data_IF_230970367278
#
_entry.id   IF_230970367278
#
_cell.length_a   1.000
_cell.length_b   1.000
_cell.length_c   1.000
_cell.angle_alpha   90.00
_cell.angle_beta   90.00
_cell.angle_gamma   90.00
#
_symmetry.space_group_name_H-M   'P 1'
#
loop_
_entity.id
_entity.type
_entity.pdbx_description
1 polymer ?
#
# COMPACT_ATOMS: atom_id res chain seq x y z
N UNK A 1 -4.65 19.97 -6.91
CA UNK A 1 -4.39 20.88 -8.01
C UNK A 1 -3.51 21.73 -8.40
N UNK A 2 -2.07 21.70 -9.32
CA UNK A 2 -1.58 22.78 -9.69
C UNK A 2 -2.11 22.98 -11.45
N UNK A 3 -1.70 24.26 -11.34
CA UNK A 3 -2.00 24.55 -12.84
C UNK A 3 -0.44 24.55 -13.52
N UNK A 4 0.01 24.02 -14.79
CA UNK A 4 1.02 23.91 -15.71
C UNK A 4 0.66 24.41 -17.19
N UNK A 5 1.47 25.47 -17.54
CA UNK A 5 1.42 25.64 -18.76
C UNK A 5 2.75 24.49 -19.82
N UNK A 6 2.14 24.13 -20.59
CA UNK A 6 2.33 22.90 -21.94
C UNK A 6 2.37 23.52 -23.00
N UNK A 7 2.88 23.26 -24.00
CA UNK A 7 3.31 23.41 -25.16
C UNK A 7 2.22 22.52 -26.46
N UNK A 8 1.41 21.34 -25.63
CA UNK A 8 0.79 20.36 -26.35
C UNK A 8 -0.10 20.18 -25.62
N UNK A 9 -1.67 20.38 -25.20
CA UNK A 9 -2.36 19.99 -24.12
C UNK A 9 -2.59 18.13 -24.99
N UNK A 10 -2.84 17.86 -25.54
CA UNK A 10 -2.89 16.26 -26.05
C UNK A 10 -1.95 15.67 -25.29
N UNK A 11 -0.58 16.10 -25.88
CA UNK A 11 0.40 15.11 -25.35
C UNK A 11 1.10 15.40 -23.32
N UNK A 12 0.73 16.03 -23.33
CA UNK A 12 0.51 16.42 -21.81
C UNK A 12 -0.65 15.54 -21.34
N UNK A 13 -1.68 15.60 -21.63
CA UNK A 13 -2.43 14.94 -21.51
C UNK A 13 -2.83 13.11 -21.24
N UNK A 14 -1.97 12.57 -22.32
CA UNK A 14 -1.21 11.07 -22.11
C UNK A 14 -0.47 11.37 -21.03
N UNK A 15 0.54 12.03 -20.77
CA UNK A 15 1.89 11.62 -19.91
C UNK A 15 1.34 11.57 -18.83
N UNK A 16 0.37 12.64 -18.56
CA UNK A 16 -0.07 12.87 -16.58
C UNK A 16 -0.84 11.74 -16.25
N UNK A 17 -1.77 11.29 -17.60
CA UNK A 17 -2.91 10.21 -16.85
C UNK A 17 -1.83 8.98 -17.11
N UNK A 18 -0.88 8.97 -17.92
CA UNK A 18 0.19 7.59 -17.87
C UNK A 18 0.42 7.60 -16.55
N UNK A 19 0.68 8.63 -15.54
CA UNK A 19 1.34 8.82 -14.36
C UNK A 19 0.36 8.73 -13.55
N UNK A 20 -0.69 8.72 -13.73
CA UNK A 20 -1.72 8.64 -12.57
C UNK A 20 -2.38 9.62 -11.99
N UNK A 21 -1.63 11.17 -12.47
CA UNK A 21 -1.44 12.47 -11.77
C UNK A 21 -2.49 13.54 -12.73
N UNK A 22 -3.35 13.33 -13.13
CA UNK A 22 -4.45 13.80 -14.08
C UNK A 22 -5.33 14.62 -13.17
N UNK A 23 -5.33 14.32 -12.29
CA UNK A 23 -7.05 14.91 -11.24
C UNK A 23 -5.93 15.97 -10.08
N UNK A 24 -4.82 15.91 -10.05
CA UNK A 24 -3.24 16.81 -9.22
C UNK A 24 -3.08 17.67 -10.10
N UNK A 25 -3.26 17.85 -11.35
CA UNK A 25 -2.48 18.63 -12.73
C UNK A 25 -3.49 19.09 -13.37
N UNK A 26 -4.10 20.49 -13.62
CA UNK A 26 -4.84 21.10 -14.25
C UNK A 26 -3.81 21.56 -15.58
N UNK A 27 -4.21 22.00 -17.01
CA UNK A 27 -3.56 22.07 -18.06
C UNK A 27 -3.80 23.64 -18.51
N UNK A 28 -2.81 24.13 -19.25
CA UNK A 28 -3.51 25.05 -20.25
C UNK A 28 -2.12 25.39 -21.29
N UNK A 29 -2.72 25.71 -22.55
CA UNK A 29 -1.64 25.95 -23.00
C UNK A 29 -0.87 27.13 -23.56
N UNK A 30 0.54 27.17 -23.45
CA UNK A 30 1.16 28.44 -23.40
C UNK A 30 2.67 28.44 -24.01
N UNK A 31 2.87 29.19 -24.99
CA UNK A 31 4.17 28.93 -26.32
C UNK A 31 5.58 29.54 -25.11
N UNK A 32 5.13 30.63 -24.25
CA UNK A 32 6.38 30.99 -23.53
C UNK A 32 6.38 30.74 -21.99
N UNK A 33 6.63 29.28 -21.91
CA UNK A 33 6.86 28.87 -20.39
C UNK A 33 8.33 29.31 -19.71
N UNK A 34 8.24 29.23 -18.52
CA UNK A 34 9.45 28.62 -17.77
C UNK A 34 9.49 27.80 -17.06
N UNK A 35 10.12 26.46 -16.73
CA UNK A 35 10.54 25.69 -16.38
C UNK A 35 10.14 25.83 -14.55
N UNK A 36 9.12 25.11 -14.08
CA UNK A 36 8.96 25.64 -12.47
C UNK A 36 9.57 24.52 -11.61
N UNK A 37 9.47 24.68 -10.56
CA UNK A 37 9.45 23.28 -9.23
C UNK A 37 8.78 23.45 -8.68
N UNK A 38 7.95 22.35 -8.31
CA UNK A 38 6.32 21.86 -8.05
C UNK A 38 6.71 20.72 -7.29
N UNK A 39 5.71 20.89 -5.96
CA UNK A 39 5.85 19.71 -5.33
C UNK A 39 4.46 19.07 -5.36
N UNK A 40 4.00 18.18 -4.99
CA UNK A 40 3.02 17.36 -5.35
C UNK A 40 2.78 16.05 -4.10
N UNK A 41 2.04 16.14 -3.45
CA UNK A 41 1.84 15.27 -2.19
C UNK A 41 0.55 14.10 -2.72
N UNK A 42 1.14 13.10 -2.79
CA UNK A 42 0.36 11.85 -3.05
C UNK A 42 0.22 10.37 -2.02
N UNK A 43 -0.94 9.85 -2.36
CA UNK A 43 -0.97 8.62 -1.57
C UNK A 43 0.36 8.05 -1.30
N UNK A 44 0.87 7.13 -2.04
CA UNK A 44 1.92 6.22 -2.98
C UNK A 44 2.67 6.83 -3.92
N UNK A 45 3.82 7.17 -3.57
CA UNK A 45 4.96 7.54 -4.79
C UNK A 45 5.39 6.07 -5.67
N UNK A 46 5.29 4.71 -4.75
CA UNK A 46 5.71 3.14 -5.83
C UNK A 46 5.56 3.50 -7.42
N UNK A 47 3.96 3.59 -7.70
CA UNK A 47 3.79 3.53 -8.95
C UNK A 47 4.26 4.65 -9.84
N UNK A 48 3.99 5.84 -9.64
CA UNK A 48 4.69 7.37 -10.04
C UNK A 48 6.29 6.71 -10.02
N UNK A 49 7.01 6.31 -9.33
CA UNK A 49 8.17 6.58 -9.40
C UNK A 49 8.55 5.09 -10.09
N UNK A 50 7.82 4.30 -10.60
CA UNK A 50 8.30 3.12 -11.43
C UNK A 50 7.87 3.41 -13.06
N UNK A 51 6.69 4.25 -13.31
CA UNK A 51 6.55 4.85 -14.25
C UNK A 51 7.50 5.92 -14.75
N UNK A 52 7.67 6.87 -13.94
CA UNK A 52 8.72 7.84 -14.37
C UNK A 52 10.47 7.06 -15.26
N UNK A 53 10.80 5.88 -13.98
CA UNK A 53 11.96 5.17 -14.44
C UNK A 53 11.67 4.70 -15.99
N UNK A 54 10.55 3.98 -16.46
CA UNK A 54 10.22 3.41 -16.90
C UNK A 54 10.46 3.99 -19.05
N UNK A 55 9.78 5.42 -18.48
CA UNK A 55 9.80 6.48 -19.45
C UNK A 55 11.25 7.36 -19.71
N UNK A 56 11.99 6.47 -18.79
CA UNK A 56 13.75 7.16 -19.22
C UNK A 56 13.58 8.82 -18.59
N UNK A 57 12.91 8.91 -17.73
CA UNK A 57 13.22 10.23 -16.99
C UNK A 57 14.19 10.52 -16.47
N UNK A 58 14.95 12.02 -16.26
CA UNK A 58 15.66 12.18 -14.88
C UNK A 58 15.12 12.02 -13.75
N UNK A 59 15.34 11.62 -12.95
CA UNK A 59 14.92 10.59 -11.17
C UNK A 59 15.84 10.69 -10.62
N UNK A 60 15.54 11.86 -9.38
CA UNK A 60 16.62 11.42 -7.94
C UNK A 60 16.30 10.13 -7.17
N UNK A 61 17.13 9.58 -6.18
CA UNK A 61 17.35 8.66 -5.53
C UNK A 61 15.85 9.14 -4.68
N UNK A 62 15.07 8.29 -4.40
CA UNK A 62 14.13 7.89 -3.00
C UNK A 62 14.54 8.48 -2.11
N UNK A 63 14.23 9.33 -0.88
CA UNK A 63 14.65 9.86 -0.13
C UNK A 63 13.69 9.90 0.73
N UNK A 64 13.75 9.98 1.99
CA UNK A 64 13.18 9.68 3.96
C UNK A 64 13.16 11.53 3.56
N UNK A 65 11.32 11.65 4.02
CA UNK A 65 11.38 12.77 4.53
C UNK A 65 10.51 12.95 5.83
N UNK A 66 9.73 13.64 6.12
CA UNK A 66 9.07 13.87 7.39
C UNK A 66 8.07 12.66 7.78
N UNK A 67 7.65 12.30 8.90
CA UNK A 67 6.39 11.42 9.41
C UNK A 67 6.43 10.49 8.55
N UNK A 68 7.36 9.20 7.93
CA UNK A 68 7.56 8.51 7.70
C UNK A 68 6.93 8.06 5.94
N UNK A 69 7.00 9.45 5.30
CA UNK A 69 6.87 9.93 4.16
C UNK A 69 8.16 9.97 3.36
N UNK A 70 8.15 9.81 2.25
CA UNK A 70 9.25 9.91 1.63
C UNK A 70 9.46 10.38 0.08
N UNK A 71 10.19 11.53 -0.49
CA UNK A 71 10.38 11.98 -1.75
C UNK A 71 11.08 11.46 -2.84
N UNK A 72 11.01 11.58 -4.32
CA UNK A 72 11.56 11.87 -5.10
C UNK A 72 11.55 13.41 -6.04
N UNK A 73 11.87 13.25 -7.00
CA UNK A 73 11.77 13.65 -7.50
C UNK A 73 12.09 13.92 -9.16
N UNK A 74 11.64 14.29 -10.28
CA UNK A 74 12.07 13.92 -11.95
C UNK A 74 11.40 15.25 -12.29
N UNK A 75 12.06 15.57 -13.58
CA UNK A 75 11.82 16.44 -14.41
C UNK A 75 11.00 15.80 -16.01
N UNK A 76 9.94 16.33 -15.74
CA UNK A 76 8.59 15.94 -17.02
C UNK A 76 9.57 16.65 -18.17
N UNK A 77 8.98 16.13 -19.13
CA UNK A 77 9.73 16.57 -21.01
C UNK A 77 9.56 17.54 -20.93
N UNK A 78 8.44 18.43 -20.46
CA UNK A 78 8.55 19.98 -20.28
C UNK A 78 9.59 21.52 -19.94
N UNK A 79 10.63 20.39 -18.98
CA UNK A 79 11.73 20.63 -18.19
C UNK A 79 11.29 21.40 -16.90
N UNK A 80 9.74 20.86 -16.16
CA UNK A 80 9.65 21.37 -15.59
C UNK A 80 9.99 20.25 -14.39
N UNK A 81 10.29 20.71 -13.00
CA UNK A 81 10.84 19.61 -11.81
C UNK A 81 9.60 19.03 -10.62
N UNK A 82 9.40 18.11 -10.95
CA UNK A 82 8.27 17.73 -10.01
C UNK A 82 8.85 17.07 -8.63
N UNK A 83 8.70 17.25 -7.31
CA UNK A 83 9.12 16.99 -6.17
C UNK A 83 7.83 16.31 -5.73
N UNK A 84 7.71 14.79 -5.59
CA UNK A 84 6.70 13.90 -5.15
C UNK A 84 6.42 13.38 -3.77
N UNK A 85 5.75 13.77 -3.19
CA UNK A 85 5.94 13.36 -1.52
C UNK A 85 4.66 12.72 -1.09
N UNK A 86 5.15 11.22 -0.45
CA UNK A 86 4.04 10.29 -0.52
C UNK A 86 4.38 9.09 0.59
N UNK A 87 3.84 7.97 0.68
CA UNK A 87 3.76 6.40 0.93
C UNK A 87 5.23 5.93 -0.07
N UNK A 88 5.99 5.61 0.60
CA UNK A 88 6.84 4.20 -0.18
C UNK A 88 6.93 2.79 0.64
N UNK A 89 5.68 2.35 -0.31
CA UNK A 89 4.98 1.50 0.46
C UNK A 89 6.11 -0.15 0.15
N UNK A 90 6.32 -0.51 -1.39
CA UNK A 90 7.37 -1.39 -1.30
C UNK A 90 8.92 -0.94 -1.13
N UNK A 91 9.23 -0.20 -0.54
CA UNK A 91 10.49 -0.11 0.23
C UNK A 91 11.46 -1.03 0.70
N UNK A 92 12.65 -1.23 0.34
CA UNK A 92 13.61 -2.29 0.18
C UNK A 92 13.66 -3.20 1.65
N UNK A 93 12.88 -4.35 1.73
CA UNK A 93 12.55 -4.78 2.74
C UNK A 93 14.54 -4.98 3.29
N UNK A 94 14.14 -5.08 4.62
CA UNK A 94 15.69 -5.79 5.45
C UNK A 94 15.57 -5.98 7.04
N UNK A 95 16.30 -5.92 8.14
CA UNK A 95 16.08 -6.36 9.27
C UNK A 95 15.65 -5.70 9.96
N UNK A 96 15.37 -4.67 10.05
CA UNK A 96 14.79 -3.58 10.85
C UNK A 96 13.04 -2.87 10.67
N UNK A 97 12.52 -3.65 8.94
CA UNK A 97 11.28 -3.79 8.75
C UNK A 97 10.91 -5.27 9.15
N UNK A 98 11.48 -6.16 9.17
CA UNK A 98 11.49 -7.08 9.93
C UNK A 98 11.13 -7.36 11.57
N UNK A 99 11.77 -6.57 12.04
CA UNK A 99 11.38 -5.98 13.53
C UNK A 99 10.38 -6.00 14.04
N UNK A 100 10.48 -4.42 13.27
CA UNK A 100 9.18 -3.55 13.36
C UNK A 100 7.93 -3.93 12.73
N UNK A 101 7.92 -5.14 12.03
CA UNK A 101 6.67 -5.98 11.41
C UNK A 101 5.72 -6.98 12.67
N UNK A 102 7.06 -7.27 13.48
CA UNK A 102 6.77 -8.89 14.33
C UNK A 102 6.72 -8.14 16.01
N UNK A 103 6.88 -6.35 15.95
CA UNK A 103 6.81 -5.29 17.03
C UNK A 103 5.56 -5.21 17.47
N UNK A 104 4.85 -4.87 15.58
CA UNK A 104 3.45 -4.22 15.43
C UNK A 104 2.33 -5.29 15.75
N UNK A 105 2.73 -6.82 15.88
CA UNK A 105 1.51 -7.52 15.89
C UNK A 105 2.18 -8.36 17.23
N UNK A 106 2.56 -7.91 17.96
CA UNK A 106 3.51 -8.46 19.34
C UNK A 106 1.77 -8.99 19.92
N UNK A 107 0.65 -8.11 20.10
CA UNK A 107 -0.65 -8.35 20.57
C UNK A 107 -1.52 -9.86 19.81
N UNK A 108 -1.05 -10.16 18.83
CA UNK A 108 -2.07 -10.91 17.67
C UNK A 108 -1.80 -12.66 18.59
N UNK A 109 -2.30 -13.70 18.44
CA UNK A 109 -2.35 -15.08 18.69
C UNK A 109 -1.65 -15.66 17.38
N UNK A 110 -0.69 -15.64 17.09
CA UNK A 110 0.37 -16.78 16.16
C UNK A 110 -0.62 -18.10 15.79
N UNK A 111 -1.55 -18.72 14.64
CA UNK A 111 -2.40 -19.89 14.69
C UNK A 111 -1.90 -20.49 13.31
N UNK A 112 -1.51 -21.81 13.36
CA UNK A 112 -1.62 -22.61 12.46
C UNK A 112 -2.61 -23.06 11.82
N UNK A 113 -2.68 -23.34 10.49
CA UNK A 113 -4.07 -23.42 9.77
C UNK A 113 -5.20 -24.72 10.36
N UNK A 114 -4.17 -25.37 11.16
CA UNK A 114 -5.50 -26.88 12.07
C UNK A 114 -6.15 -26.06 13.46
N UNK A 115 -5.19 -24.98 13.87
CA UNK A 115 -6.29 -24.86 15.10
C UNK A 115 -7.35 -23.68 14.63
N UNK A 116 -7.30 -23.30 14.11
CA UNK A 116 -8.71 -21.80 13.22
C UNK A 116 -9.72 -23.03 12.59
N UNK A 117 -9.55 -24.27 12.57
CA UNK A 117 -10.45 -24.73 12.26
C UNK A 117 -11.84 -25.42 13.54
N UNK A 118 -11.08 -25.31 14.71
CA UNK A 118 -11.61 -25.88 15.79
C UNK A 118 -12.13 -24.73 16.53
N UNK A 119 -12.05 -23.38 16.31
CA UNK A 119 -12.55 -22.32 16.57
C UNK A 119 -14.08 -22.09 16.26
N UNK A 120 -14.87 -22.37 17.92
CA UNK A 120 -16.22 -22.17 17.74
C UNK A 120 -16.95 -20.74 17.98
N UNK A 121 -16.32 -19.73 18.77
CA UNK A 121 -16.03 -18.51 18.49
C UNK A 121 -16.04 -17.82 17.04
N UNK A 122 -16.63 -16.15 17.67
CA UNK A 122 -16.46 -15.00 16.48
C UNK A 122 -14.83 -14.91 16.73
N UNK A 123 -14.24 -14.64 15.65
CA UNK A 123 -12.88 -14.44 15.56
C UNK A 123 -12.31 -13.82 14.68
N UNK A 124 -11.55 -12.72 14.90
CA UNK A 124 -10.93 -11.53 14.19
C UNK A 124 -9.77 -12.32 13.05
N UNK A 125 -9.28 -12.79 11.68
CA UNK A 125 -8.21 -13.32 11.35
C UNK A 125 -7.71 -12.59 10.34
N UNK A 126 -6.42 -12.73 10.91
CA UNK A 126 -5.09 -11.94 9.53
C UNK A 126 -4.18 -12.32 9.39
N UNK A 127 -4.45 -12.53 8.06
CA UNK A 127 -3.59 -13.39 6.85
C UNK A 127 -2.63 -12.57 6.37
N UNK A 128 -1.37 -12.83 6.75
CA UNK A 128 -0.15 -11.58 6.30
C UNK A 128 1.09 -12.55 5.91
N UNK A 129 2.14 -11.75 6.00
CA UNK A 129 3.04 -12.35 6.23
C UNK A 129 4.61 -11.10 6.14
N UNK A 130 5.92 -11.23 6.96
CA UNK A 130 6.57 -10.23 6.84
C UNK A 130 7.38 -9.44 5.58
N UNK A 131 7.48 -10.70 4.66
CA UNK A 131 7.96 -10.52 3.29
C UNK A 131 6.95 -9.39 2.45
N UNK A 132 5.74 -9.31 2.83
CA UNK A 132 4.76 -8.30 1.71
C UNK A 132 4.75 -7.06 2.43
N UNK A 133 5.19 -5.86 1.66
CA UNK A 133 5.40 -4.63 2.14
C UNK A 133 3.48 -4.24 2.50
N UNK A 134 2.66 -4.33 1.82
CA UNK A 134 1.35 -4.21 1.86
C UNK A 134 0.86 -4.61 3.48
N UNK A 135 1.23 -6.17 3.84
CA UNK A 135 0.99 -6.72 5.21
C UNK A 135 1.83 -5.89 6.21
N UNK A 136 3.06 -5.10 5.71
CA UNK A 136 3.74 -5.16 7.03
C UNK A 136 3.07 -3.33 7.28
N UNK A 137 2.72 -2.04 6.05
CA UNK A 137 1.96 -1.36 6.28
C UNK A 137 0.63 -1.63 7.22
N UNK A 138 -0.02 -2.21 7.24
CA UNK A 138 -1.54 -2.78 8.03
C UNK A 138 -1.00 -2.86 9.30
N UNK A 139 0.28 -3.69 9.17
CA UNK A 139 0.40 -4.40 10.64
C UNK A 139 0.70 -3.21 11.77
N UNK A 140 1.20 -1.88 11.51
CA UNK A 140 0.97 -0.47 11.99
C UNK A 140 -0.53 -0.10 12.63
N UNK A 141 -1.87 -0.64 11.82
CA UNK A 141 -3.12 -0.25 12.37
C UNK A 141 -3.65 -1.87 13.17
N UNK A 142 -2.83 -2.71 13.08
CA UNK A 142 -2.74 -3.76 13.73
C UNK A 142 -2.23 -3.55 15.68
N UNK A 143 -1.64 -2.49 15.84
CA UNK A 143 -0.73 -2.58 17.07
C UNK A 143 -1.86 -2.18 17.86
N UNK A 144 -2.92 -0.98 17.95
CA UNK A 144 -3.36 -0.47 18.15
C UNK A 144 -4.84 -1.02 18.00
N UNK A 145 -5.34 -2.25 17.62
CA UNK A 145 -6.76 -3.01 18.03
C UNK A 145 -6.62 -3.24 19.61
N UNK A 146 -7.49 -3.39 19.88
CA UNK A 146 -8.34 -3.61 21.41
C UNK A 146 -8.92 -4.97 21.42
N UNK A 147 -8.47 -6.03 20.60
CA UNK A 147 -9.42 -6.85 20.40
C UNK A 147 -8.16 -8.51 19.87
N UNK A 148 -8.42 -9.31 20.48
CA UNK A 148 -7.55 -11.07 19.94
C UNK A 148 -7.70 -10.75 18.48
N UNK A 149 -6.71 -11.56 17.82
CA UNK A 149 -6.53 -11.17 16.62
C UNK A 149 -5.73 -12.88 16.40
N UNK A 150 -5.88 -13.36 15.88
CA UNK A 150 -5.51 -14.74 15.18
C UNK A 150 -5.08 -14.09 13.80
N UNK A 151 -3.52 -14.46 13.94
CA UNK A 151 -2.63 -14.48 12.65
C UNK A 151 -2.28 -15.72 12.11
N UNK A 152 -2.17 -15.71 10.71
CA UNK A 152 -1.76 -16.59 9.56
C UNK A 152 -0.75 -16.14 8.93
N UNK A 153 0.65 -17.03 9.07
CA UNK A 153 1.73 -16.42 8.23
C UNK A 153 1.12 -17.04 6.91
N UNK A 154 1.48 -16.49 5.92
CA UNK A 154 0.96 -17.12 4.68
C UNK A 154 2.07 -17.39 3.84
N UNK A 155 3.28 -17.13 4.17
CA UNK A 155 4.46 -17.07 4.01
C UNK A 155 5.08 -18.16 2.88
N UNK A 156 4.77 -19.41 3.34
CA UNK A 156 4.52 -21.16 3.04
C UNK A 156 2.96 -21.27 1.79
N UNK A 157 2.99 -21.28 1.37
CA UNK A 157 1.33 -20.72 1.18
C UNK A 157 1.39 -21.95 -0.25
N UNK A 158 2.34 -21.77 -1.03
CA UNK A 158 2.79 -22.76 -2.33
C UNK A 158 3.07 -24.49 -1.65
N UNK A 159 3.60 -24.63 -0.70
CA UNK A 159 4.25 -25.50 -0.04
C UNK A 159 3.36 -26.12 1.04
N UNK A 160 2.46 -25.36 1.79
CA UNK A 160 1.61 -25.85 2.93
C UNK A 160 0.17 -26.44 2.63
N UNK A 161 0.24 -27.49 2.07
CA UNK A 161 -1.29 -27.86 1.68
C UNK A 161 -2.99 -27.16 2.65
N UNK A 162 -2.52 -27.18 3.78
CA UNK A 162 -3.07 -27.01 4.87
C UNK A 162 -3.40 -25.72 4.80
N UNK A 163 -2.70 -24.80 4.57
CA UNK A 163 -2.22 -23.05 4.50
C UNK A 163 -3.33 -22.46 3.23
N UNK A 164 -2.99 -23.62 1.94
CA UNK A 164 -3.95 -23.15 0.83
C UNK A 164 -5.79 -23.82 0.86
N UNK A 165 -5.43 -25.31 1.56
CA UNK A 165 -7.20 -25.02 1.35
C UNK A 165 -7.81 -24.20 3.16
N UNK A 166 -6.95 -23.54 3.83
CA UNK A 166 -7.87 -22.12 4.76
C UNK A 166 -7.45 -20.82 3.98
N UNK A 167 -6.80 -20.83 2.83
CA UNK A 167 -6.95 -19.74 2.00
C UNK A 167 -8.35 -19.52 1.14
N UNK A 168 -8.22 -20.91 0.41
CA UNK A 168 -9.61 -21.08 -0.36
C UNK A 168 -11.06 -21.02 0.12
N UNK A 169 -11.52 -21.88 1.81
CA UNK A 169 -11.95 -21.32 2.68
C UNK A 169 -12.39 -20.33 2.95
N UNK A 170 -11.68 -19.19 3.03
CA UNK A 170 -12.12 -17.75 3.48
C UNK A 170 -11.47 -16.78 2.38
N UNK A 171 -11.48 -17.44 0.90
CA UNK A 171 -11.54 -16.69 -0.24
C UNK A 171 -10.33 -15.58 -0.38
N UNK A 172 -8.94 -16.08 0.40
CA UNK A 172 -8.04 -15.28 0.14
C UNK A 172 -7.37 -15.17 -0.89
N UNK A 173 -7.74 -14.21 -1.84
CA UNK A 173 -6.29 -14.10 -3.08
C UNK A 173 -5.30 -13.89 -3.13
N UNK A 174 -4.98 -12.68 -1.80
CA UNK A 174 -4.34 -11.72 -1.68
C UNK A 174 -4.25 -11.68 0.04
N UNK A 175 -2.63 -11.12 0.27
CA UNK A 175 -2.37 -10.57 1.37
C UNK A 175 -1.93 -8.60 1.42
N UNK A 176 -2.70 -8.52 2.44
CA UNK A 176 -3.28 -8.32 3.35
C UNK A 176 -4.16 -8.73 3.78
N UNK A 177 -5.07 -9.73 4.40
CA UNK A 177 -6.47 -9.99 4.66
C UNK A 177 -6.88 -10.10 6.11
N UNK A 178 -7.85 -9.25 6.04
CA UNK A 178 -8.34 -9.07 7.50
C UNK A 178 -9.75 -9.66 7.49
N UNK A 179 -10.50 -10.81 8.41
CA UNK A 179 -11.82 -11.64 8.55
C UNK A 179 -12.00 -11.04 9.74
N UNK A 180 -13.65 -10.99 10.10
CA UNK A 180 -14.15 -11.19 10.63
C UNK A 180 -15.33 -12.71 10.66
N UNK A 181 -14.67 -12.97 11.27
CA UNK A 181 -15.35 -14.64 11.03
C UNK A 181 -16.88 -15.01 12.75
N UNK A 182 -17.91 -15.40 12.20
CA UNK A 182 -18.96 -15.55 13.08
C UNK A 182 -18.97 -17.31 13.82
N UNK A 183 -19.75 -17.06 14.45
CA UNK A 183 -19.93 -18.71 15.07
C UNK A 183 -20.46 -19.77 14.01
N UNK A 184 -21.34 -19.11 12.92
CA UNK A 184 -21.97 -19.68 12.32
C UNK A 184 -21.52 -20.51 11.12
N UNK A 185 -20.29 -19.52 10.92
CA UNK A 185 -18.77 -19.79 10.18
C UNK A 185 -19.30 -19.31 8.95
N UNK A 186 -20.17 -18.38 9.09
CA UNK A 186 -19.70 -17.29 8.21
C UNK A 186 -18.75 -16.19 8.03
N UNK A 187 -18.30 -14.79 7.31
CA UNK A 187 -17.16 -14.09 7.55
C UNK A 187 -17.58 -12.96 6.49
N UNK A 188 -16.66 -12.07 7.01
CA UNK A 188 -16.78 -11.05 6.23
C UNK A 188 -15.19 -10.45 6.44
N UNK A 189 -14.59 -10.16 5.32
CA UNK A 189 -13.51 -9.05 4.71
C UNK A 189 -13.54 -7.65 5.19
N UNK A 190 -12.50 -7.27 5.73
CA UNK A 190 -12.04 -6.25 5.80
C UNK A 190 -11.95 -5.57 5.03
N UNK A 191 -12.95 -4.14 4.23
CA UNK A 191 -12.36 -2.99 3.18
C UNK A 191 -12.01 -1.72 3.86
N UNK A 192 -11.00 -1.36 3.54
CA UNK A 192 -10.60 0.37 4.64
C UNK A 192 -11.19 1.06 3.69
N UNK A 193 -11.79 0.97 2.28
CA UNK A 193 -12.75 2.00 1.68
C UNK A 193 -13.93 2.31 2.22
N UNK A 194 -14.45 1.32 2.82
CA UNK A 194 -15.38 1.11 3.41
C UNK A 194 -15.26 1.28 4.99
N UNK A 195 -14.31 1.14 5.65
CA UNK A 195 -14.44 1.53 7.16
C UNK A 195 -13.08 1.62 7.93
N UNK A 196 -12.83 2.11 9.18
CA UNK A 196 -11.59 1.57 9.55
C UNK A 196 -11.74 0.09 10.36
N UNK A 197 -10.26 -0.29 10.45
CA UNK A 197 -9.82 -1.29 11.02
C UNK A 197 -10.20 -1.40 12.74
N UNK A 198 -10.79 -0.38 12.87
CA UNK A 198 -10.76 -0.33 14.56
C UNK A 198 -12.56 -0.15 14.63
N UNK A 199 -12.99 -0.04 14.11
CA UNK A 199 -14.69 -0.03 13.45
C UNK A 199 -15.16 -1.19 13.12
N UNK A 200 -14.47 -2.43 12.03
CA UNK A 200 -14.55 -3.61 11.68
C UNK A 200 -14.37 -4.36 12.90
N UNK A 201 -13.40 -4.67 13.25
CA UNK A 201 -12.65 -5.44 14.78
C UNK A 201 -13.86 -5.36 15.75
N UNK A 202 -14.60 -4.02 15.84
CA UNK A 202 -15.59 -4.13 16.98
C UNK A 202 -16.75 -5.08 16.83
#
# INVERSE_FOLDING_TARGET
MITLNVNSLENAEIFWKELGLEDEIALNEDFNRVPQMLAISVEYIDEIYDKVVALGLQVSPITASVNGKHMFSFVAPEGNTFILIGEWVEEPYNGDKRALYFENISNVTVSAPSELSELTDEAILFFGRVTCPWCRRLSHQIKNVDRQIFYIDTEDTDINPALKTLRDKYDVATVPTVIKRYTDGTFVKFDAKSQSLQDFVK
#
